data_IF_233297822499
#
_entry.id   IF_233297822499
#
_cell.length_a   1.000
_cell.length_b   1.000
_cell.length_c   1.000
_cell.angle_alpha   90.00
_cell.angle_beta   90.00
_cell.angle_gamma   90.00
#
_symmetry.space_group_name_H-M   'P 1'
#
loop_
_entity.id
_entity.type
_entity.pdbx_description
1 polymer ?
#
# COMPACT_ATOMS: atom_id res chain seq x y z
N UNK A 1 -1.57 16.30 5.56
CA UNK A 1 -0.63 16.03 5.11
C UNK A 1 -0.29 16.94 3.86
N UNK A 2 1.37 16.99 3.45
CA UNK A 2 1.66 17.74 2.46
C UNK A 2 1.73 16.53 1.51
N UNK A 3 0.72 15.94 1.14
CA UNK A 3 1.23 14.41 0.37
C UNK A 3 0.58 14.97 -1.29
N UNK A 4 1.20 14.59 -2.25
CA UNK A 4 1.15 15.16 -3.98
C UNK A 4 -0.28 14.32 -4.33
N UNK A 5 -1.34 15.29 -4.46
CA UNK A 5 -2.23 14.64 -4.96
C UNK A 5 -2.42 13.87 -6.23
N UNK A 6 -1.58 13.95 -7.23
CA UNK A 6 -1.14 13.16 -8.34
C UNK A 6 -1.20 11.85 -7.43
N UNK A 7 -0.16 11.32 -6.72
CA UNK A 7 0.24 10.51 -5.80
C UNK A 7 -0.81 9.58 -5.05
N UNK A 8 -1.97 10.58 -4.95
CA UNK A 8 -3.09 10.02 -3.86
C UNK A 8 -4.15 9.23 -5.43
N UNK A 9 -4.09 10.03 -6.24
CA UNK A 9 -4.93 9.64 -7.82
C UNK A 9 -4.04 8.37 -8.70
N UNK A 10 -3.39 8.57 -8.79
CA UNK A 10 -2.88 7.04 -9.28
C UNK A 10 -2.50 5.98 -8.04
N UNK A 11 -2.14 5.96 -6.88
CA UNK A 11 -2.73 5.20 -5.72
C UNK A 11 -3.79 4.34 -6.20
N UNK A 12 -5.37 5.05 -6.08
CA UNK A 12 -6.53 4.80 -5.91
C UNK A 12 -6.93 4.12 -7.36
N UNK A 13 -6.32 4.96 -8.45
CA UNK A 13 -6.83 4.58 -10.03
C UNK A 13 -5.63 2.87 -10.21
N UNK A 14 -5.00 2.61 -9.55
CA UNK A 14 -4.46 1.56 -9.93
C UNK A 14 -3.45 2.34 -11.53
N UNK A 15 -2.90 3.54 -11.27
CA UNK A 15 -2.07 4.07 -12.09
C UNK A 15 -0.86 3.91 -11.63
N UNK A 16 0.25 3.83 -12.79
CA UNK A 16 2.02 4.22 -12.66
C UNK A 16 2.39 5.27 -11.64
N UNK A 17 3.28 4.85 -10.44
CA UNK A 17 3.70 5.76 -9.79
C UNK A 17 4.26 6.88 -10.63
N UNK A 18 5.04 8.01 -10.08
CA UNK A 18 5.84 8.91 -11.15
C UNK A 18 7.23 8.58 -10.51
N UNK A 19 7.54 7.80 -10.17
CA UNK A 19 9.03 7.52 -9.71
C UNK A 19 9.06 5.86 -9.71
N UNK A 20 10.23 5.71 -10.41
CA UNK A 20 10.53 3.63 -10.05
C UNK A 20 10.78 3.36 -8.83
N UNK A 21 11.32 4.68 -7.74
CA UNK A 21 11.09 3.76 -6.31
C UNK A 21 9.92 3.57 -6.15
N UNK A 22 8.89 4.64 -6.11
CA UNK A 22 7.61 4.38 -5.45
C UNK A 22 6.68 3.29 -6.27
N UNK A 23 6.86 2.81 -7.45
CA UNK A 23 6.70 1.91 -8.24
C UNK A 23 6.78 0.75 -7.76
N UNK A 24 7.86 0.11 -7.19
CA UNK A 24 8.64 -0.71 -6.55
C UNK A 24 7.82 -0.76 -5.34
N UNK A 25 7.58 0.43 -4.77
CA UNK A 25 7.08 0.28 -3.41
C UNK A 25 5.74 -0.38 -3.43
N UNK A 26 4.64 0.06 -4.24
CA UNK A 26 3.78 -0.10 -4.74
C UNK A 26 3.69 -1.82 -5.04
N UNK A 27 4.28 -2.18 -5.78
CA UNK A 27 4.23 -3.43 -6.56
C UNK A 27 4.86 -4.81 -5.58
N UNK A 28 5.65 -4.17 -4.47
CA UNK A 28 6.15 -5.13 -3.56
C UNK A 28 5.32 -5.00 -2.42
N UNK A 29 4.64 -4.09 -1.74
CA UNK A 29 3.32 -4.24 -1.27
C UNK A 29 2.17 -5.27 -1.30
N UNK A 30 1.77 -5.10 -3.01
CA UNK A 30 0.88 -6.05 -3.50
C UNK A 30 1.40 -7.24 -2.73
N UNK A 31 2.99 -7.33 -3.92
CA UNK A 31 3.27 -8.75 -3.73
C UNK A 31 3.11 -9.31 -2.28
N UNK A 32 3.50 -8.72 -1.23
CA UNK A 32 3.52 -9.20 -0.05
C UNK A 32 2.12 -9.18 0.47
N UNK A 33 1.10 -7.97 0.23
CA UNK A 33 -0.39 -8.62 0.22
C UNK A 33 -1.03 -10.12 -0.59
N UNK A 34 -0.78 -9.82 -1.43
CA UNK A 34 -1.42 -11.30 -2.32
C UNK A 34 -0.58 -12.40 -2.33
N UNK A 35 0.76 -12.61 -2.08
CA UNK A 35 1.18 -13.53 -1.42
C UNK A 35 1.26 -14.00 0.01
N UNK A 36 0.04 -13.38 0.94
CA UNK A 36 0.14 -13.71 1.94
C UNK A 36 1.83 -13.78 2.87
N UNK A 37 2.78 -12.14 2.03
CA UNK A 37 4.20 -12.72 2.95
C UNK A 37 5.33 -13.94 2.20
N UNK A 38 4.42 -14.70 1.69
CA UNK A 38 5.27 -15.38 0.74
C UNK A 38 6.10 -14.49 -0.42
N UNK A 39 6.91 -14.00 -0.64
CA UNK A 39 7.58 -12.88 -1.98
C UNK A 39 8.84 -13.86 -2.10
N UNK A 40 8.67 -13.67 -3.65
CA UNK A 40 9.88 -14.57 -3.99
C UNK A 40 11.38 -13.80 -4.12
N UNK A 41 12.52 -14.14 -4.43
CA UNK A 41 13.42 -13.92 -4.13
C UNK A 41 13.84 -12.41 -5.49
N UNK A 42 13.25 -12.99 -6.22
CA UNK A 42 13.15 -11.56 -7.33
C UNK A 42 12.37 -10.74 -6.96
N UNK A 43 10.99 -10.55 -6.40
CA UNK A 43 10.56 -9.64 -5.94
C UNK A 43 11.50 -8.73 -4.77
N UNK A 44 12.05 -10.03 -3.75
CA UNK A 44 12.75 -8.70 -3.13
C UNK A 44 14.41 -8.40 -3.45
N UNK A 45 14.94 -8.60 -4.93
CA UNK A 45 15.61 -8.25 -5.47
C UNK A 45 15.47 -6.96 -6.28
N UNK A 46 14.08 -7.28 -6.69
CA UNK A 46 13.65 -5.59 -7.52
C UNK A 46 13.25 -4.97 -6.30
N UNK A 47 12.74 -5.26 -5.44
CA UNK A 47 12.61 -3.66 -4.30
C UNK A 47 13.79 -3.38 -3.96
N UNK A 48 15.40 -4.15 -3.42
CA UNK A 48 16.45 -3.96 -3.34
C UNK A 48 17.16 -2.53 -4.57
N UNK A 49 16.79 -3.45 -5.56
CA UNK A 49 17.48 -2.22 -6.88
C UNK A 49 16.79 -1.42 -6.45
N UNK A 50 15.46 -0.71 -6.54
CA UNK A 50 14.78 0.63 -6.06
C UNK A 50 15.51 1.16 -5.35
N UNK A 51 16.49 0.62 -4.10
CA UNK A 51 16.65 1.38 -3.26
C UNK A 51 16.73 1.25 -1.73
N UNK A 52 15.36 0.26 -2.19
CA UNK A 52 15.36 -0.14 -0.36
C UNK A 52 16.23 -1.71 0.31
N UNK A 53 16.02 -1.41 1.19
CA UNK A 53 17.02 -2.39 2.31
C UNK A 53 15.64 -3.20 2.90
N UNK A 54 16.48 -4.17 3.52
CA UNK A 54 15.85 -5.36 4.52
C UNK A 54 14.57 -4.52 5.96
N UNK A 55 15.39 -3.48 6.31
CA UNK A 55 14.45 -2.75 7.04
C UNK A 55 13.49 -2.63 6.66
N UNK A 56 12.84 -1.93 5.49
CA UNK A 56 11.75 -1.09 4.98
C UNK A 56 10.61 -2.58 4.68
N UNK A 57 11.01 -3.80 3.98
CA UNK A 57 10.86 -4.92 3.92
C UNK A 57 10.26 -5.49 5.30
N UNK A 58 10.42 -5.03 6.47
CA UNK A 58 9.98 -5.59 7.46
C UNK A 58 8.96 -3.53 7.48
N UNK A 59 9.30 -2.70 7.63
CA UNK A 59 8.12 -1.48 7.86
C UNK A 59 7.48 -1.86 6.82
N UNK A 60 6.56 -2.15 5.81
CA UNK A 60 6.23 -2.51 4.84
C UNK A 60 5.21 -3.85 5.58
N UNK A 61 5.41 -4.75 6.08
CA UNK A 61 5.40 -5.77 6.68
C UNK A 61 4.39 -4.96 8.17
N UNK A 62 4.95 -4.15 8.62
CA UNK A 62 4.23 -3.66 9.79
C UNK A 62 2.63 -2.89 9.42
N UNK A 63 3.35 -2.09 8.08
CA UNK A 63 2.06 -1.33 7.77
C UNK A 63 1.01 -2.13 7.34
N UNK A 64 1.39 -3.30 6.61
CA UNK A 64 0.26 -3.99 6.26
C UNK A 64 -0.47 -4.86 7.20
N UNK A 65 0.33 -5.30 8.50
CA UNK A 65 0.02 -5.94 9.57
C UNK A 65 -1.55 -4.89 10.54
N UNK A 66 -1.58 -3.92 10.52
CA UNK A 66 -2.01 -2.75 10.52
C UNK A 66 -3.05 -2.92 9.85
N UNK A 67 -3.18 -2.41 8.43
CA UNK A 67 -4.05 -2.49 7.95
C UNK A 67 -4.91 -3.55 7.58
N UNK A 68 -4.30 -5.02 7.60
CA UNK A 68 -5.04 -6.15 7.69
C UNK A 68 -6.16 -5.85 9.08
N UNK A 69 -5.84 -5.82 10.38
CA UNK A 69 -6.75 -5.79 11.16
C UNK A 69 -7.75 -4.94 10.91
N UNK A 70 -7.32 -3.49 10.18
CA UNK A 70 -8.30 -2.28 10.33
C UNK A 70 -9.13 -2.17 9.12
N UNK A 71 -9.06 -2.96 8.41
CA UNK A 71 -9.96 -3.50 7.26
C UNK A 71 -10.72 -4.42 7.67
N UNK A 72 -10.46 -5.63 8.13
CA UNK A 72 -11.01 -6.61 8.55
C UNK A 72 -11.90 -6.34 9.68
N UNK A 73 -11.44 -5.80 10.77
CA UNK A 73 -12.15 -5.37 11.71
C UNK A 73 -13.46 -4.28 11.06
N UNK A 74 -13.25 -3.48 9.89
CA UNK A 74 -14.27 -1.93 9.30
C UNK A 74 -15.31 -3.15 8.60
N UNK A 75 -14.92 -4.28 7.59
CA UNK A 75 -16.01 -4.87 6.88
C UNK A 75 -16.52 -5.97 7.89
N UNK A 76 -16.27 -6.17 9.04
CA UNK A 76 -17.46 -7.33 9.74
C UNK A 76 -18.22 -6.65 10.83
N UNK A 77 -17.74 -5.14 11.07
CA UNK A 77 -18.73 -4.22 11.79
C UNK A 77 -19.58 -3.54 10.96
N UNK A 78 -19.26 -3.56 9.33
CA UNK A 78 -19.84 -2.56 8.72
C UNK A 78 -19.85 -0.91 9.18
N UNK A 79 -18.41 -0.71 9.74
CA UNK A 79 -17.96 0.82 10.04
C UNK A 79 -18.43 1.89 9.38
N UNK A 80 -19.72 3.18 9.47
CA UNK A 80 -19.88 3.88 8.27
C UNK A 80 -18.37 4.99 8.61
N UNK A 81 -18.74 5.83 7.22
CA UNK A 81 -17.50 6.66 7.39
C UNK A 81 -17.90 7.56 8.16
N UNK A 82 -16.97 8.26 8.91
CA UNK A 82 -17.31 9.67 9.44
C UNK A 82 -17.78 10.66 8.58
N UNK A 83 -18.43 11.72 8.88
CA UNK A 83 -18.93 13.05 7.80
C UNK A 83 -17.96 13.60 7.97
N UNK A 84 -16.83 13.90 8.58
CA UNK A 84 -15.38 14.68 8.34
C UNK A 84 -14.76 14.16 7.18
N UNK A 85 -14.78 12.77 7.01
CA UNK A 85 -14.22 12.14 5.99
C UNK A 85 -14.83 11.74 4.77
N UNK A 86 -16.53 11.76 4.59
CA UNK A 86 -17.00 11.84 3.57
C UNK A 86 -16.03 12.86 2.50
N UNK A 87 -16.16 13.90 2.11
CA UNK A 87 -14.98 14.36 1.02
C UNK A 87 -14.16 13.73 0.53
N UNK A 88 -13.60 12.57 1.14
CA UNK A 88 -12.41 11.49 0.61
C UNK A 88 -13.03 10.16 -0.24
N UNK A 89 -14.40 10.13 0.18
CA UNK A 89 -15.07 9.09 -0.80
C UNK A 89 -14.41 8.55 -2.13
N UNK A 90 -14.23 7.91 -2.42
CA UNK A 90 -14.09 6.82 -3.43
C UNK A 90 -14.29 5.81 -4.14
N UNK A 91 -14.69 5.54 -5.36
CA UNK A 91 -15.52 5.02 -5.90
C UNK A 91 -14.68 4.40 -6.91
N UNK A 92 -14.16 2.97 -6.98
CA UNK A 92 -13.65 2.84 -8.27
C UNK A 92 -13.97 2.18 -9.34
#
# INVERSE_FOLDING_TARGET
>A
MKVDPALTEALRNDEAMPTPKLQALKDFTLNVVRSRGNVSEQDLEAFYAAGYEQKQVLEVILGLSQKVISNYVNHVAHTPVDKVFEKFTWKK
#
